data_IF_412040513958
#
_entry.id   IF_412040513958
#
_cell.length_a   1.000
_cell.length_b   1.000
_cell.length_c   1.000
_cell.angle_alpha   90.00
_cell.angle_beta   90.00
_cell.angle_gamma   90.00
#
_symmetry.space_group_name_H-M   'P 1'
#
loop_
_entity.id
_entity.type
_entity.pdbx_description
1 polymer ?
#
# COMPACT_ATOMS: atom_id res chain seq x y z
N UNK A 1 19.34 54.50 -13.50
CA UNK A 1 18.54 54.70 -11.86
C UNK A 1 20.20 54.21 -11.68
N UNK A 2 21.39 54.98 -10.93
CA UNK A 2 22.35 55.35 -9.98
C UNK A 2 22.86 54.17 -9.01
N UNK A 3 23.25 53.85 -8.54
CA UNK A 3 23.88 52.86 -7.59
C UNK A 3 24.34 53.63 -6.03
N UNK A 4 24.13 52.62 -4.88
CA UNK A 4 24.57 52.96 -3.83
C UNK A 4 24.41 51.53 -2.89
N UNK A 5 25.51 50.94 -3.00
CA UNK A 5 27.08 51.32 -1.48
C UNK A 5 26.27 50.62 -0.16
N UNK A 6 26.92 50.23 0.45
CA UNK A 6 28.00 50.05 1.35
C UNK A 6 26.85 50.14 2.85
N UNK A 7 27.00 48.74 3.27
CA UNK A 7 27.74 48.89 4.28
C UNK A 7 28.40 47.37 5.21
N UNK A 8 29.75 47.52 5.59
CA UNK A 8 30.42 46.22 6.11
C UNK A 8 30.24 46.20 7.75
N UNK A 9 29.68 45.75 8.52
CA UNK A 9 30.38 45.49 9.64
C UNK A 9 29.54 44.12 10.65
N UNK A 10 30.56 43.06 10.71
CA UNK A 10 31.56 42.32 11.83
C UNK A 10 31.09 41.94 12.82
N UNK A 11 31.72 40.77 12.99
CA UNK A 11 31.65 40.12 14.52
C UNK A 11 30.63 39.76 15.74
N UNK A 12 30.82 38.77 16.16
CA UNK A 12 30.73 37.72 17.00
C UNK A 12 29.78 37.22 18.06
N UNK A 13 29.86 35.81 17.82
CA UNK A 13 30.66 35.35 18.79
C UNK A 13 29.50 34.15 19.61
N UNK A 14 29.65 33.11 19.98
CA UNK A 14 28.92 32.89 21.19
C UNK A 14 27.60 32.38 21.35
N UNK A 15 27.18 31.06 22.29
CA UNK A 15 27.17 30.21 23.32
C UNK A 15 26.25 29.06 23.08
N UNK A 16 27.12 27.96 23.76
CA UNK A 16 26.47 26.58 23.83
C UNK A 16 24.77 26.36 24.42
N UNK A 17 24.37 25.52 24.19
CA UNK A 17 23.42 25.45 25.39
C UNK A 17 22.90 23.83 25.23
N UNK A 18 23.21 22.80 25.72
CA UNK A 18 23.28 21.64 26.29
C UNK A 18 22.36 21.70 27.12
N UNK A 19 21.04 21.05 27.74
CA UNK A 19 19.97 21.09 28.22
C UNK A 19 18.59 20.34 27.91
N UNK A 20 18.37 18.61 27.70
CA UNK A 20 17.37 18.18 27.61
C UNK A 20 17.78 16.92 27.71
N UNK A 21 16.97 15.44 28.86
CA UNK A 21 15.75 15.58 29.65
C UNK A 21 16.26 15.35 30.82
N UNK A 22 15.50 15.40 31.64
CA UNK A 22 15.04 14.41 33.03
C UNK A 22 13.79 13.21 32.61
N UNK A 23 13.63 12.25 33.58
CA UNK A 23 12.51 11.59 33.18
C UNK A 23 12.47 10.39 32.31
N UNK A 24 11.81 9.22 32.40
CA UNK A 24 11.58 8.69 33.72
C UNK A 24 12.13 7.24 33.16
N UNK A 25 12.57 6.54 34.13
CA UNK A 25 12.75 5.11 33.89
C UNK A 25 11.31 4.19 35.19
N UNK A 26 10.09 4.07 33.51
CA UNK A 26 8.86 3.70 34.46
C UNK A 26 8.31 2.21 34.01
N UNK A 27 9.30 1.10 34.77
CA UNK A 27 8.87 -0.42 34.49
C UNK A 27 7.81 -0.77 34.60
N UNK A 28 7.42 -1.41 33.50
CA UNK A 28 6.09 -2.31 33.93
C UNK A 28 4.41 -1.57 33.68
N UNK A 29 4.03 -1.55 31.96
CA UNK A 29 2.72 -2.05 31.93
C UNK A 29 2.82 -2.65 30.51
N UNK A 30 1.99 -4.35 30.44
CA UNK A 30 2.11 -4.98 29.67
C UNK A 30 0.80 -4.09 28.75
N UNK A 31 1.04 -3.56 28.05
CA UNK A 31 -0.16 -3.16 26.94
C UNK A 31 -0.28 -4.54 25.66
N UNK A 32 -1.51 -4.81 25.77
CA UNK A 32 -2.13 -6.12 24.91
C UNK A 32 -2.03 -5.11 23.56
N UNK A 33 -1.06 -5.18 22.82
CA UNK A 33 -0.88 -4.64 21.50
C UNK A 33 -2.37 -5.19 20.97
N UNK A 34 -2.98 -4.28 20.91
CA UNK A 34 -4.43 -4.07 20.12
C UNK A 34 -3.56 -4.06 18.58
N UNK A 35 -3.32 -5.25 17.63
CA UNK A 35 -3.69 -5.18 16.92
C UNK A 35 -4.96 -5.12 15.87
N UNK A 36 -5.10 -3.78 15.35
CA UNK A 36 -6.35 -4.24 14.88
C UNK A 36 -6.45 -5.08 13.55
N UNK A 37 -7.33 -6.71 14.10
CA UNK A 37 -8.32 -7.24 13.74
C UNK A 37 -8.06 -7.77 12.37
N UNK A 38 -7.88 -9.04 12.66
CA UNK A 38 -8.39 -10.46 11.10
C UNK A 38 -6.99 -10.15 10.53
N UNK A 39 -6.21 -10.95 10.66
CA UNK A 39 -5.25 -11.80 10.13
C UNK A 39 -5.58 -13.28 9.95
N UNK A 40 -6.86 -13.00 9.26
CA UNK A 40 -6.93 -14.92 8.59
C UNK A 40 -5.38 -15.69 8.29
N UNK A 41 -5.26 -16.17 8.60
CA UNK A 41 -3.59 -16.85 8.79
C UNK A 41 -3.44 -17.42 7.46
N UNK A 42 -4.47 -17.06 6.22
CA UNK A 42 -4.16 -17.28 4.73
C UNK A 42 -4.59 -16.91 4.04
N UNK A 43 -4.25 -16.55 2.70
CA UNK A 43 -4.36 -15.56 1.54
C UNK A 43 -5.53 -14.94 1.66
N UNK A 44 -5.95 -13.71 1.35
CA UNK A 44 -7.48 -13.37 1.26
C UNK A 44 -7.93 -13.63 0.29
N UNK A 45 -9.31 -13.85 0.12
CA UNK A 45 -10.35 -14.66 -0.44
C UNK A 45 -11.22 -13.90 -1.24
N UNK A 46 -11.25 -13.18 -2.70
CA UNK A 46 -11.77 -12.88 -3.16
C UNK A 46 -13.41 -13.44 -3.83
N UNK A 47 -14.36 -12.71 -3.68
CA UNK A 47 -15.96 -13.34 -4.14
C UNK A 47 -15.88 -12.55 -5.13
N UNK A 48 -16.39 -12.89 -6.77
CA UNK A 48 -16.34 -12.06 -7.63
C UNK A 48 -17.88 -12.03 -8.28
N UNK A 49 -18.44 -11.19 -9.21
CA UNK A 49 -19.89 -11.60 -9.81
C UNK A 49 -19.50 -13.13 -10.37
N UNK A 50 -20.27 -13.81 -10.82
CA UNK A 50 -21.16 -14.96 -11.71
C UNK A 50 -20.72 -16.16 -10.81
N UNK A 51 -20.28 -16.31 -9.38
CA UNK A 51 -19.71 -16.76 -8.46
C UNK A 51 -18.34 -17.35 -8.94
N UNK A 52 -17.21 -16.88 -9.42
CA UNK A 52 -16.35 -17.10 -9.75
C UNK A 52 -15.73 -16.69 -7.97
N UNK A 53 -14.68 -17.31 -7.51
CA UNK A 53 -13.69 -17.35 -6.67
C UNK A 53 -12.24 -17.76 -6.76
N UNK A 54 -11.56 -16.28 -6.32
CA UNK A 54 -10.07 -16.57 -6.20
C UNK A 54 -9.40 -16.43 -5.13
N UNK A 55 -8.26 -16.96 -4.30
CA UNK A 55 -7.66 -16.70 -3.22
C UNK A 55 -6.47 -15.69 -4.04
N UNK A 56 -5.68 -14.82 -3.74
CA UNK A 56 -4.46 -13.90 -3.91
C UNK A 56 -3.29 -14.02 -2.96
N UNK A 57 -2.13 -14.39 -3.61
CA UNK A 57 -0.67 -14.04 -2.66
C UNK A 57 -0.09 -12.67 -3.20
N UNK A 58 0.36 -12.17 -2.29
CA UNK A 58 0.97 -11.27 -3.42
C UNK A 58 2.83 -11.37 -3.02
N UNK A 59 3.49 -11.41 -3.65
CA UNK A 59 4.92 -11.55 -3.47
C UNK A 59 6.34 -10.68 -4.12
N UNK A 60 6.21 -10.16 -3.26
CA UNK A 60 7.57 -8.87 -4.26
C UNK A 60 6.42 -8.12 -4.76
N UNK A 61 6.45 -7.87 -6.17
CA UNK A 61 5.83 -7.33 -7.72
C UNK A 61 4.78 -8.20 -8.77
N UNK A 62 4.99 -9.26 -7.71
CA UNK A 62 4.22 -10.55 -8.49
C UNK A 62 2.58 -10.43 -7.43
N UNK A 63 1.27 -10.93 -8.16
CA UNK A 63 0.55 -11.33 -7.28
C UNK A 63 0.05 -12.92 -8.13
N UNK A 64 0.16 -13.80 -7.56
CA UNK A 64 -0.56 -15.19 -7.52
C UNK A 64 -2.13 -15.66 -7.07
N UNK A 65 -2.74 -15.55 -8.47
CA UNK A 65 -4.02 -15.71 -8.31
C UNK A 65 -4.15 -17.41 -8.51
N UNK A 66 -5.10 -17.98 -7.50
CA UNK A 66 -5.39 -19.23 -7.44
C UNK A 66 -6.92 -19.75 -7.22
N UNK A 67 -7.92 -20.11 -8.41
CA UNK A 67 -9.00 -20.32 -8.45
C UNK A 67 -9.56 -21.03 -9.17
N UNK A 68 -10.92 -21.15 -9.48
CA UNK A 68 -11.49 -22.29 -10.14
C UNK A 68 -11.00 -22.93 -11.97
N UNK A 69 -10.01 -21.58 -12.41
CA UNK A 69 -10.08 -21.53 -13.75
C UNK A 69 -8.15 -21.89 -13.62
N UNK A 70 -7.68 -22.22 -12.59
CA UNK A 70 -5.87 -22.34 -12.40
C UNK A 70 -5.45 -21.07 -11.64
N UNK A 71 -4.02 -21.38 -11.89
CA UNK A 71 -3.26 -20.53 -11.14
C UNK A 71 -2.91 -19.64 -12.07
N UNK A 72 -2.78 -18.26 -11.80
CA UNK A 72 -2.05 -16.87 -12.40
C UNK A 72 -1.45 -16.09 -12.18
N UNK A 73 -0.09 -16.20 -12.13
CA UNK A 73 0.91 -15.54 -12.05
C UNK A 73 0.59 -13.96 -12.47
N UNK A 74 0.47 -12.81 -12.20
CA UNK A 74 0.29 -11.19 -12.12
C UNK A 74 1.86 -10.98 -12.16
N UNK A 75 1.99 -10.12 -12.54
CA UNK A 75 3.15 -9.22 -12.21
C UNK A 75 3.07 -7.65 -12.39
N UNK A 76 3.27 -6.75 -11.25
CA UNK A 76 2.68 -5.47 -10.31
C UNK A 76 3.03 -4.37 -11.93
N UNK A 77 2.16 -4.01 -12.19
CA UNK A 77 1.77 -3.13 -13.63
C UNK A 77 1.71 -1.78 -12.98
N UNK A 78 2.50 -0.90 -13.33
CA UNK A 78 2.50 0.69 -12.79
C UNK A 78 1.69 1.82 -13.33
N UNK A 79 0.93 0.44 -14.53
CA UNK A 79 -0.25 1.34 -15.08
C UNK A 79 -1.37 1.91 -14.40
N UNK A 80 -1.73 2.15 -12.70
CA UNK A 80 -2.50 1.96 -11.69
C UNK A 80 -2.56 3.86 -12.05
N UNK A 81 -4.08 3.99 -12.16
CA UNK A 81 -4.63 5.40 -12.15
C UNK A 81 -4.24 5.73 -10.78
N UNK A 82 -3.92 5.88 -9.86
CA UNK A 82 -3.85 6.33 -8.42
C UNK A 82 -3.38 5.51 -7.32
N UNK A 83 -3.54 5.59 -6.32
CA UNK A 83 -2.81 4.58 -5.45
C UNK A 83 -3.14 2.82 -5.08
N UNK A 84 -3.90 2.43 -6.31
CA UNK A 84 -4.19 1.02 -6.70
C UNK A 84 -3.34 0.44 -7.09
N UNK A 85 -3.39 -0.97 -6.94
CA UNK A 85 -2.16 -1.53 -7.03
C UNK A 85 -2.66 -2.35 -8.55
N UNK A 86 -2.49 -2.44 -9.51
CA UNK A 86 -2.63 -3.23 -10.62
C UNK A 86 -1.48 -4.36 -11.34
N UNK A 87 -1.97 -5.73 -11.05
CA UNK A 87 -1.61 -6.31 -11.90
C UNK A 87 -2.05 -7.20 -12.97
N UNK A 88 -0.59 -6.87 -13.91
CA UNK A 88 -0.93 -7.83 -14.97
C UNK A 88 -0.41 -8.74 -15.79
N UNK A 89 -0.83 -9.93 -16.70
CA UNK A 89 -0.07 -10.99 -17.60
C UNK A 89 -0.60 -10.40 -19.30
N UNK A 90 -0.85 -12.06 -20.12
CA UNK A 90 -0.92 -11.80 -21.72
C UNK A 90 -2.21 -11.92 -21.91
N UNK A 91 -3.10 -12.72 -20.61
CA UNK A 91 -4.37 -13.65 -19.85
C UNK A 91 -5.28 -12.46 -19.21
N UNK A 92 -4.84 -11.56 -18.14
CA UNK A 92 -5.35 -11.23 -16.99
C UNK A 92 -5.03 -9.78 -16.50
N UNK A 93 -5.66 -9.31 -16.41
CA UNK A 93 -5.07 -7.80 -15.60
C UNK A 93 -6.46 -7.81 -14.11
N UNK A 94 -5.76 -7.44 -12.84
CA UNK A 94 -6.36 -7.58 -11.98
C UNK A 94 -6.30 -6.28 -11.04
N UNK A 95 -6.58 -5.48 -10.60
CA UNK A 95 -6.88 -4.23 -9.84
C UNK A 95 -7.84 -4.93 -8.49
N UNK A 96 -6.23 -4.15 -7.10
CA UNK A 96 -6.72 -3.98 -6.05
C UNK A 96 -6.80 -3.21 -5.29
N UNK A 97 -7.08 -2.91 -4.34
CA UNK A 97 -7.43 -1.71 -3.32
C UNK A 97 -8.34 -0.69 -3.90
N UNK A 98 -9.21 -1.04 -4.33
CA UNK A 98 -10.37 -0.19 -5.02
C UNK A 98 -11.95 -0.15 -3.91
N UNK A 99 -12.28 1.28 -4.12
CA UNK A 99 -13.46 1.33 -3.02
C UNK A 99 -13.11 2.05 -1.62
N UNK A 100 -14.37 2.44 -1.02
CA UNK A 100 -13.52 3.38 0.16
C UNK A 100 -13.15 2.43 1.42
N UNK A 101 -12.91 0.88 1.43
CA UNK A 101 -12.16 0.45 2.41
C UNK A 101 -10.72 -0.80 1.58
N UNK A 102 -10.37 -0.38 0.19
CA UNK A 102 -9.73 -0.83 -0.04
C UNK A 102 -10.11 -2.72 -0.76
N UNK A 103 -10.87 -2.86 -0.13
CA UNK A 103 -11.11 -4.28 0.20
C UNK A 103 -12.10 -4.63 -1.54
N UNK A 104 -11.98 -4.49 -2.53
CA UNK A 104 -12.69 -4.88 -3.83
C UNK A 104 -11.72 -4.84 -4.76
N UNK A 105 -11.75 -5.34 -5.14
CA UNK A 105 -10.82 -5.76 -6.93
C UNK A 105 -12.04 -5.53 -7.69
N UNK A 106 -10.82 -5.51 -8.91
CA UNK A 106 -11.49 -5.80 -10.32
C UNK A 106 -10.71 -6.79 -11.23
N UNK A 107 -11.51 -7.65 -11.65
CA UNK A 107 -10.89 -8.90 -12.81
C UNK A 107 -10.84 -8.80 -14.10
N UNK A 108 -10.35 -8.28 -14.75
CA UNK A 108 -10.47 -8.08 -16.08
C UNK A 108 -9.45 -9.23 -16.97
N UNK A 109 -10.29 -10.19 -18.07
CA UNK A 109 -9.67 -10.53 -18.92
C UNK A 109 -9.46 -10.08 -20.10
N UNK A 110 -8.34 -10.51 -20.74
CA UNK A 110 -7.59 -9.70 -21.59
C UNK A 110 -8.15 -10.53 -22.74
N UNK A 111 -8.26 -12.11 -22.86
CA UNK A 111 -8.64 -12.34 -24.34
C UNK A 111 -10.42 -13.03 -24.50
N UNK A 112 -10.86 -12.13 -23.27
CA UNK A 112 -12.62 -12.19 -23.23
C UNK A 112 -13.08 -11.02 -23.11
N UNK A 113 -13.68 -10.36 -23.70
CA UNK A 113 -14.78 -8.95 -23.19
C UNK A 113 -15.48 -9.28 -21.60
N UNK A 114 -14.54 -10.08 -20.98
CA UNK A 114 -15.38 -10.17 -19.54
C UNK A 114 -14.44 -9.77 -18.19
N UNK A 115 -15.47 -8.63 -17.51
CA UNK A 115 -15.01 -7.90 -16.55
C UNK A 115 -15.42 -8.32 -15.12
N UNK A 116 -14.94 -9.07 -14.10
CA UNK A 116 -15.82 -8.88 -12.93
C UNK A 116 -15.67 -8.12 -11.99
N UNK A 117 -16.55 -7.88 -10.86
CA UNK A 117 -15.73 -7.19 -9.89
C UNK A 117 -16.06 -7.99 -8.24
N UNK A 118 -14.94 -7.64 -7.36
CA UNK A 118 -14.48 -8.93 -6.83
C UNK A 118 -14.72 -8.00 -5.17
N UNK A 119 -15.22 -8.72 -4.46
CA UNK A 119 -15.22 -8.31 -3.08
C UNK A 119 -14.26 -9.24 -2.18
N UNK A 120 -13.51 -8.45 -1.32
CA UNK A 120 -12.81 -9.23 -0.15
C UNK A 120 -14.03 -10.09 0.79
N UNK A 121 -13.85 -11.37 0.76
CA UNK A 121 -14.87 -11.96 1.55
C UNK A 121 -14.38 -12.05 3.02
#
# INVERSE_FOLDING_TARGET
MNPHSSKRMACAMTLAGLAALAGCAGMNRNVPSESPVSASSGPPVYACEQNLKFSVSFANDTAVLKGARGDDVLLRDAGGQGAQTVYSNQRLRAEFGLGAGGREAVLQYLQQPLMARCLRD
#
